data_IF_138596906049
#
_entry.id   IF_138596906049
#
_cell.length_a   1.000
_cell.length_b   1.000
_cell.length_c   1.000
_cell.angle_alpha   90.00
_cell.angle_beta   90.00
_cell.angle_gamma   90.00
#
_symmetry.space_group_name_H-M   'P 1'
#
loop_
_entity.id
_entity.type
_entity.pdbx_description
1 polymer ?
#
# COMPACT_ATOMS: atom_id res chain seq x y z
N UNK A 1 40.66 41.08 -28.59
CA UNK A 1 40.15 40.42 -29.70
C UNK A 1 39.62 39.35 -29.81
N UNK A 2 38.73 39.10 -31.26
CA UNK A 2 38.41 37.55 -31.27
C UNK A 2 38.25 38.21 -32.81
N UNK A 3 38.15 36.64 -33.83
CA UNK A 3 38.57 35.02 -33.24
C UNK A 3 39.88 34.97 -34.65
N UNK A 4 40.22 33.61 -35.29
CA UNK A 4 40.22 32.74 -36.30
C UNK A 4 40.57 31.76 -35.72
N UNK A 5 39.77 30.62 -36.45
CA UNK A 5 39.51 28.87 -36.49
C UNK A 5 40.67 28.39 -37.65
N UNK A 6 41.61 27.56 -37.35
CA UNK A 6 40.94 26.10 -38.18
C UNK A 6 41.91 24.87 -37.45
N UNK A 7 41.31 23.57 -37.24
CA UNK A 7 41.90 22.42 -37.24
C UNK A 7 42.57 21.79 -38.31
N UNK A 8 43.56 21.14 -38.22
CA UNK A 8 44.27 20.06 -38.97
C UNK A 8 44.91 19.26 -38.03
N UNK A 9 44.70 17.69 -37.75
CA UNK A 9 45.15 15.80 -37.37
C UNK A 9 46.38 16.49 -36.34
N UNK A 10 46.39 14.86 -35.85
CA UNK A 10 47.24 13.58 -34.89
C UNK A 10 47.76 13.78 -34.29
N UNK A 11 47.15 13.10 -33.12
CA UNK A 11 48.22 13.04 -31.78
C UNK A 11 47.77 11.33 -31.72
N UNK A 12 49.27 10.88 -31.84
CA UNK A 12 49.71 9.15 -31.47
C UNK A 12 50.53 9.44 -30.28
N UNK A 13 49.27 8.81 -29.19
CA UNK A 13 50.39 8.31 -28.01
C UNK A 13 49.73 6.94 -27.43
N UNK A 14 50.78 6.28 -27.22
CA UNK A 14 50.39 4.73 -26.68
C UNK A 14 50.43 4.65 -25.67
N UNK A 15 49.42 4.62 -24.23
CA UNK A 15 49.62 4.22 -23.06
C UNK A 15 49.02 2.64 -22.67
N UNK A 16 49.84 1.62 -22.20
CA UNK A 16 49.06 0.26 -21.84
C UNK A 16 48.22 0.38 -20.97
N UNK A 17 47.13 -0.18 -21.25
CA UNK A 17 46.28 0.17 -19.88
C UNK A 17 45.54 -1.84 -19.70
N UNK A 18 46.46 -1.88 -18.42
CA UNK A 18 46.63 -3.50 -17.57
C UNK A 18 44.68 -4.31 -17.60
N UNK A 19 44.87 -5.14 -18.00
CA UNK A 19 43.66 -6.65 -18.39
C UNK A 19 43.18 -6.60 -16.71
N UNK A 20 41.59 -6.43 -17.25
CA UNK A 20 40.65 -7.70 -16.55
C UNK A 20 39.99 -7.39 -17.53
N UNK A 21 39.93 -9.34 -17.28
CA UNK A 21 38.80 -9.63 -17.68
C UNK A 21 37.12 -9.74 -17.65
N UNK A 22 36.56 -8.94 -18.45
CA UNK A 22 34.63 -9.04 -18.26
C UNK A 22 34.48 -10.03 -19.34
N UNK A 23 33.82 -11.20 -18.86
CA UNK A 23 33.05 -11.94 -19.60
C UNK A 23 32.26 -12.04 -19.90
N UNK A 24 31.33 -11.33 -20.89
CA UNK A 24 30.07 -10.59 -21.62
C UNK A 24 29.24 -11.99 -21.73
N UNK A 25 28.66 -11.88 -21.04
CA UNK A 25 27.82 -13.54 -21.27
C UNK A 25 26.75 -13.04 -22.82
N UNK A 26 26.76 -13.93 -23.96
CA UNK A 26 26.31 -13.82 -25.29
C UNK A 26 25.20 -14.57 -24.64
N UNK A 27 24.01 -13.97 -25.30
CA UNK A 27 22.51 -14.21 -25.68
C UNK A 27 22.18 -14.78 -27.32
N UNK A 28 21.79 -16.33 -26.54
CA UNK A 28 21.72 -16.83 -27.73
C UNK A 28 20.26 -16.66 -28.27
N UNK A 29 20.32 -16.14 -29.76
CA UNK A 29 18.84 -16.20 -30.37
C UNK A 29 18.22 -17.20 -31.05
N UNK A 30 17.38 -17.90 -30.38
CA UNK A 30 16.88 -19.79 -30.97
C UNK A 30 15.82 -19.14 -31.66
N UNK A 31 15.81 -19.32 -33.39
CA UNK A 31 14.96 -19.78 -34.42
C UNK A 31 14.28 -20.57 -34.12
N UNK A 32 12.72 -20.32 -34.13
CA UNK A 32 11.50 -20.80 -34.16
C UNK A 32 11.38 -21.66 -35.04
N UNK A 33 11.59 -22.98 -35.47
CA UNK A 33 11.13 -24.05 -36.51
C UNK A 33 10.06 -24.91 -35.52
N UNK A 34 8.75 -25.10 -36.23
CA UNK A 34 7.88 -25.92 -35.95
C UNK A 34 8.28 -27.11 -36.48
N UNK A 35 8.20 -27.83 -35.17
CA UNK A 35 8.00 -29.72 -35.24
C UNK A 35 6.86 -29.77 -34.30
N UNK A 36 5.93 -30.49 -34.97
CA UNK A 36 4.82 -30.82 -34.24
C UNK A 36 5.05 -31.83 -33.12
N UNK A 37 5.29 -31.80 -31.58
CA UNK A 37 5.27 -32.79 -30.42
C UNK A 37 4.61 -33.17 -29.87
N UNK A 38 4.65 -34.91 -30.33
CA UNK A 38 3.64 -35.57 -29.73
C UNK A 38 3.91 -35.62 -28.35
N UNK A 39 2.56 -35.43 -27.11
CA UNK A 39 2.80 -35.60 -26.39
C UNK A 39 2.72 -37.20 -25.32
N UNK A 40 3.85 -38.16 -25.29
CA UNK A 40 4.04 -39.01 -24.67
C UNK A 40 4.82 -38.91 -23.57
N UNK A 41 4.72 -39.28 -22.12
CA UNK A 41 6.15 -39.62 -21.10
C UNK A 41 6.88 -39.48 -20.54
N UNK A 42 6.15 -38.41 -19.44
CA UNK A 42 6.87 -38.61 -17.85
C UNK A 42 7.73 -37.61 -17.65
N UNK A 43 7.74 -36.59 -17.40
CA UNK A 43 8.15 -35.82 -16.49
C UNK A 43 7.93 -36.06 -14.98
N UNK A 44 8.23 -37.19 -14.19
CA UNK A 44 8.24 -36.97 -12.88
C UNK A 44 8.84 -36.41 -12.28
N UNK A 45 8.97 -35.71 -11.02
CA UNK A 45 9.90 -34.80 -10.66
C UNK A 45 10.81 -35.82 -9.77
N UNK A 46 12.28 -36.23 -9.99
CA UNK A 46 12.86 -37.33 -9.38
C UNK A 46 12.90 -36.41 -7.86
N UNK A 47 12.94 -37.95 -6.63
CA UNK A 47 12.33 -37.33 -5.38
C UNK A 47 13.76 -37.78 -4.98
N UNK A 48 14.75 -36.44 -5.37
CA UNK A 48 16.12 -36.05 -4.16
C UNK A 48 15.41 -35.61 -3.08
N UNK A 49 16.08 -35.92 -1.83
CA UNK A 49 16.00 -35.89 -0.63
C UNK A 49 16.53 -34.79 -0.61
N UNK A 50 17.45 -34.21 -1.03
CA UNK A 50 18.47 -32.80 -1.10
C UNK A 50 17.25 -31.51 -1.70
N UNK A 51 15.72 -31.64 -2.06
CA UNK A 51 14.52 -30.77 -2.37
C UNK A 51 14.40 -30.40 -0.93
N UNK A 52 14.13 -31.05 -0.43
CA UNK A 52 13.68 -31.00 1.26
C UNK A 52 14.78 -29.73 1.77
N UNK A 53 15.68 -30.27 1.80
CA UNK A 53 17.22 -29.73 2.25
C UNK A 53 17.04 -27.92 1.80
N UNK A 54 17.22 -27.96 1.06
CA UNK A 54 16.82 -26.71 -0.04
C UNK A 54 15.85 -25.94 0.58
N UNK A 55 14.63 -26.37 0.76
CA UNK A 55 13.70 -25.60 1.21
C UNK A 55 13.62 -25.39 2.29
N UNK A 56 14.23 -25.88 3.49
CA UNK A 56 14.45 -26.05 4.96
C UNK A 56 16.08 -24.90 5.03
N UNK A 57 16.58 -24.53 4.32
CA UNK A 57 18.02 -23.89 3.64
C UNK A 57 17.27 -22.65 3.26
N UNK A 58 16.74 -22.50 2.51
CA UNK A 58 15.69 -21.64 2.32
C UNK A 58 14.81 -20.62 3.67
N UNK A 59 14.31 -21.36 4.05
CA UNK A 59 13.84 -20.86 5.56
C UNK A 59 14.72 -20.21 6.53
N UNK A 60 16.21 -20.82 5.61
CA UNK A 60 17.04 -20.04 6.83
C UNK A 60 17.48 -18.28 6.52
N UNK A 61 16.33 -17.76 6.00
CA UNK A 61 16.18 -16.37 5.44
C UNK A 61 17.16 -15.59 6.81
N UNK A 62 17.64 -14.71 6.58
CA UNK A 62 17.64 -13.49 7.15
C UNK A 62 16.86 -12.70 7.71
N UNK A 63 17.04 -13.31 9.09
CA UNK A 63 15.55 -12.11 10.01
C UNK A 63 15.47 -11.12 9.26
N UNK A 64 13.70 -11.16 8.67
CA UNK A 64 13.53 -10.01 8.20
C UNK A 64 13.58 -8.77 9.15
N UNK A 65 13.94 -8.74 9.99
CA UNK A 65 14.43 -7.78 10.88
C UNK A 65 15.31 -7.11 10.35
N UNK A 66 16.15 -7.67 10.24
CA UNK A 66 17.45 -7.16 10.08
C UNK A 66 17.63 -6.10 8.98
N UNK A 67 16.58 -6.03 7.86
CA UNK A 67 16.46 -5.09 7.20
C UNK A 67 15.39 -3.88 7.07
N UNK A 68 13.79 -4.52 7.99
CA UNK A 68 13.16 -3.03 8.65
C UNK A 68 13.77 -2.89 9.80
N UNK A 69 14.24 -2.99 10.84
CA UNK A 69 14.94 -1.70 11.70
C UNK A 69 15.40 -0.79 11.48
N UNK A 70 16.32 -0.76 10.24
CA UNK A 70 17.02 0.25 9.53
C UNK A 70 15.92 1.53 9.14
N UNK A 71 14.72 0.99 8.16
CA UNK A 71 13.48 1.83 7.79
C UNK A 71 12.59 2.22 9.10
N UNK A 72 12.34 1.46 9.95
CA UNK A 72 11.71 2.36 10.85
C UNK A 72 12.60 2.96 11.67
N UNK A 73 13.71 2.81 11.86
CA UNK A 73 14.87 3.89 12.86
C UNK A 73 14.48 5.44 11.74
N UNK A 74 14.78 5.01 10.23
CA UNK A 74 14.97 6.14 9.48
C UNK A 74 13.19 6.76 9.43
N UNK A 75 12.49 6.06 9.62
CA UNK A 75 10.94 6.73 9.58
C UNK A 75 10.92 7.49 11.14
N UNK A 76 11.08 7.03 12.32
CA UNK A 76 10.90 7.58 13.03
C UNK A 76 12.01 9.22 13.44
N UNK A 77 13.26 8.65 12.91
CA UNK A 77 14.38 9.83 12.85
C UNK A 77 14.44 10.73 11.87
N UNK A 78 14.00 10.61 10.67
CA UNK A 78 14.73 11.51 9.33
C UNK A 78 12.97 11.64 9.11
N UNK A 79 11.89 10.84 8.64
CA UNK A 79 10.55 11.57 7.81
C UNK A 79 10.28 12.11 8.60
N UNK A 80 9.32 11.54 10.27
CA UNK A 80 8.55 12.09 10.69
C UNK A 80 8.98 13.68 11.24
N UNK A 81 10.30 13.69 11.22
CA UNK A 81 10.59 15.00 12.05
C UNK A 81 11.17 15.98 10.83
N UNK A 82 11.08 15.48 10.03
CA UNK A 82 11.40 16.44 8.53
C UNK A 82 9.69 16.80 7.82
N UNK A 83 8.64 15.97 8.48
CA UNK A 83 7.39 16.94 8.01
C UNK A 83 6.70 17.41 8.82
N UNK A 84 6.82 17.11 10.09
CA UNK A 84 6.39 17.72 11.26
C UNK A 84 6.76 18.62 11.67
N UNK A 85 8.64 18.92 11.60
CA UNK A 85 9.05 20.05 12.09
C UNK A 85 9.55 19.77 13.66
N UNK A 86 9.51 18.68 14.24
CA UNK A 86 9.61 18.11 15.32
C UNK A 86 10.29 16.80 15.76
N UNK A 87 10.99 16.86 16.35
CA UNK A 87 11.41 15.66 16.97
C UNK A 87 10.49 14.37 17.23
N UNK A 88 10.49 13.37 17.09
CA UNK A 88 9.21 12.03 16.94
C UNK A 88 10.24 11.78 18.34
N UNK A 89 8.76 11.31 19.09
CA UNK A 89 9.10 10.79 20.43
C UNK A 89 7.68 9.04 20.18
N UNK A 90 8.06 7.79 20.64
CA UNK A 90 7.21 6.74 21.05
C UNK A 90 5.72 7.30 20.86
N UNK A 91 5.01 7.86 21.62
CA UNK A 91 3.80 8.24 21.52
C UNK A 91 3.66 9.11 19.99
N UNK A 92 4.13 9.74 20.24
CA UNK A 92 4.17 10.48 18.38
C UNK A 92 4.18 9.29 17.39
N UNK A 93 5.39 8.56 17.41
CA UNK A 93 5.53 7.62 16.38
C UNK A 93 4.12 6.59 16.26
N UNK A 94 3.63 5.89 17.33
CA UNK A 94 2.20 5.27 18.09
C UNK A 94 1.28 6.09 16.61
N UNK A 95 0.98 7.56 17.46
CA UNK A 95 -0.01 8.38 17.03
C UNK A 95 0.20 8.57 15.22
N UNK A 96 1.23 8.69 14.83
CA UNK A 96 1.73 8.44 13.12
C UNK A 96 0.93 7.59 12.35
N UNK A 97 1.44 6.65 13.44
CA UNK A 97 1.22 5.06 12.44
C UNK A 97 -0.57 4.31 12.99
N UNK A 98 -1.23 5.57 13.65
CA UNK A 98 -3.00 5.12 13.54
C UNK A 98 -3.10 5.74 11.81
N UNK A 99 -4.40 5.04 11.64
CA UNK A 99 -5.35 5.94 10.34
C UNK A 99 -5.47 7.45 10.09
N UNK A 100 -5.60 7.83 9.55
CA UNK A 100 -6.47 9.09 9.15
C UNK A 100 -7.71 9.54 9.92
N UNK A 101 -8.61 8.30 9.71
CA UNK A 101 -9.78 8.61 10.52
C UNK A 101 -9.83 8.94 12.01
N UNK A 102 -8.40 8.22 12.68
CA UNK A 102 -8.02 8.12 14.20
C UNK A 102 -7.10 9.29 14.40
N UNK A 103 -7.18 10.46 13.73
CA UNK A 103 -6.41 11.48 13.74
C UNK A 103 -4.87 10.98 13.70
N UNK A 104 -4.35 10.08 13.05
CA UNK A 104 -2.72 9.80 12.58
C UNK A 104 -2.63 10.37 11.48
N UNK A 105 -1.47 9.58 10.56
CA UNK A 105 -0.99 9.69 9.40
C UNK A 105 -1.22 8.44 8.43
N UNK A 106 -1.07 7.33 9.03
CA UNK A 106 -1.58 6.16 8.43
C UNK A 106 0.06 5.36 8.56
N UNK A 107 1.30 5.71 8.85
CA UNK A 107 2.35 5.59 8.70
C UNK A 107 2.51 4.20 9.50
N UNK A 108 2.13 3.06 9.37
CA UNK A 108 1.98 1.90 9.72
C UNK A 108 3.52 1.93 10.39
N UNK A 109 3.69 0.76 11.41
CA UNK A 109 4.86 0.23 11.52
C UNK A 109 4.85 -1.03 10.94
N UNK A 110 5.92 -1.08 10.42
CA UNK A 110 6.29 -2.56 9.57
C UNK A 110 7.19 -3.54 10.60
N UNK A 111 7.51 -3.38 11.39
CA UNK A 111 8.58 -4.52 12.36
C UNK A 111 6.89 -5.06 13.63
N UNK A 112 5.91 -4.48 13.37
CA UNK A 112 4.76 -4.78 14.53
C UNK A 112 4.05 -5.70 13.11
N UNK A 113 3.48 -4.73 12.21
CA UNK A 113 2.47 -5.63 11.20
C UNK A 113 3.28 -6.60 10.21
N UNK A 114 4.64 -6.57 9.63
CA UNK A 114 4.61 -7.59 9.11
C UNK A 114 4.68 -9.26 9.54
N UNK A 115 5.14 -9.26 10.92
CA UNK A 115 4.76 -10.86 11.35
C UNK A 115 3.33 -11.14 11.31
N UNK A 116 2.25 -10.11 11.75
CA UNK A 116 1.09 -10.17 12.08
C UNK A 116 0.25 -10.66 10.55
N UNK A 117 0.89 -9.87 9.41
CA UNK A 117 0.16 -9.92 8.24
C UNK A 117 0.69 -11.26 7.70
N UNK A 118 2.46 -11.35 7.92
CA UNK A 118 2.60 -13.18 7.40
C UNK A 118 1.74 -14.01 7.99
N UNK A 119 1.74 -14.06 9.22
CA UNK A 119 0.46 -15.29 10.04
C UNK A 119 -0.99 -15.28 9.51
N UNK A 120 -1.04 -13.91 9.06
CA UNK A 120 -2.42 -14.07 8.03
C UNK A 120 -2.67 -14.56 6.41
N UNK A 121 -1.37 -14.27 6.25
CA UNK A 121 -1.36 -14.33 4.63
C UNK A 121 -1.10 -16.19 4.63
N UNK A 122 -0.24 -17.15 5.49
CA UNK A 122 -0.16 -18.13 5.27
C UNK A 122 -1.44 -18.82 5.76
N UNK A 123 -2.17 -18.51 6.82
CA UNK A 123 -3.24 -18.96 7.32
C UNK A 123 -4.76 -18.85 5.54
N UNK A 124 -4.42 -17.76 5.26
CA UNK A 124 -5.58 -17.41 4.32
C UNK A 124 -5.20 -18.30 2.92
N UNK A 125 -4.26 -18.64 2.56
CA UNK A 125 -3.30 -19.22 1.62
C UNK A 125 -3.32 -20.50 1.93
N UNK A 126 -3.81 -21.17 3.62
CA UNK A 126 -3.13 -22.72 3.68
C UNK A 126 -4.25 -23.24 2.29
N UNK A 127 -5.58 -23.74 2.37
CA UNK A 127 -6.45 -24.02 2.11
C UNK A 127 -6.11 -24.21 0.34
N UNK A 128 -5.51 -23.42 0.03
CA UNK A 128 -4.81 -23.11 -2.05
C UNK A 128 -3.93 -24.24 -2.01
N UNK A 129 -2.79 -24.08 -0.91
CA UNK A 129 -1.29 -24.46 -0.55
C UNK A 129 -1.46 -26.07 -0.79
N UNK A 130 -2.77 -26.58 0.02
CA UNK A 130 -3.04 -27.92 0.31
C UNK A 130 -3.04 -28.42 -1.09
N UNK A 131 -4.25 -28.07 -1.64
CA UNK A 131 -4.88 -28.50 -2.79
C UNK A 131 -3.81 -28.32 -3.59
N UNK A 132 -2.69 -27.68 -3.87
CA UNK A 132 -1.62 -27.18 -4.79
C UNK A 132 -1.05 -28.47 -4.50
N UNK A 133 -0.53 -29.17 -3.39
CA UNK A 133 0.15 -30.04 -2.33
C UNK A 133 -0.54 -31.52 -2.89
N UNK A 134 -1.65 -31.27 -2.65
CA UNK A 134 -2.40 -33.05 -3.44
C UNK A 134 -2.96 -32.85 -4.87
N UNK A 135 -2.24 -31.94 -5.61
CA UNK A 135 -2.20 -31.65 -6.67
C UNK A 135 -3.24 -31.71 -7.47
N UNK A 136 -4.60 -31.53 -6.80
CA UNK A 136 -6.11 -30.80 -6.93
C UNK A 136 -6.27 -29.88 -7.99
N UNK A 137 -6.48 -29.80 -8.79
CA UNK A 137 -7.26 -28.61 -10.00
C UNK A 137 -8.33 -27.94 -9.95
N UNK A 138 -8.98 -28.29 -8.80
CA UNK A 138 -10.00 -27.34 -8.01
C UNK A 138 -9.87 -26.33 -7.13
N UNK A 139 -10.91 -25.06 -7.70
CA UNK A 139 -9.95 -24.22 -6.69
C UNK A 139 -10.82 -24.39 -4.93
N UNK A 140 -10.37 -23.69 -3.87
CA UNK A 140 -11.03 -23.21 -2.72
C UNK A 140 -12.36 -22.80 -3.07
N UNK A 141 -13.50 -23.35 -2.06
CA UNK A 141 -14.74 -22.64 -2.36
C UNK A 141 -14.79 -21.17 -2.06
N UNK A 142 -15.36 -20.21 -2.53
CA UNK A 142 -15.36 -18.97 -2.63
C UNK A 142 -16.25 -18.73 -1.54
N UNK A 143 -17.00 -19.24 -0.97
CA UNK A 143 -17.23 -18.75 0.35
C UNK A 143 -16.54 -18.59 1.80
N UNK A 144 -15.85 -19.90 1.87
CA UNK A 144 -14.78 -19.76 2.58
C UNK A 144 -13.58 -19.18 2.28
N UNK A 145 -12.89 -18.45 0.75
CA UNK A 145 -11.95 -17.43 1.01
C UNK A 145 -12.87 -16.24 1.46
N UNK A 146 -13.97 -15.76 0.89
CA UNK A 146 -14.92 -14.64 1.45
C UNK A 146 -14.55 -14.63 2.54
N UNK A 147 -14.85 -15.50 3.63
CA UNK A 147 -15.33 -15.18 5.13
C UNK A 147 -13.93 -15.36 5.68
N UNK A 148 -12.74 -15.81 5.08
CA UNK A 148 -11.47 -15.55 5.80
C UNK A 148 -10.74 -13.75 5.58
N UNK A 149 -11.40 -13.38 4.41
CA UNK A 149 -10.86 -12.03 3.91
C UNK A 149 -11.75 -11.66 5.10
N UNK A 150 -12.81 -11.46 5.43
CA UNK A 150 -13.43 -11.03 6.51
C UNK A 150 -13.01 -10.76 8.05
N UNK A 151 -13.08 -12.06 8.16
CA UNK A 151 -12.12 -12.37 9.24
C UNK A 151 -10.73 -11.64 9.56
N UNK A 152 -10.05 -11.89 8.61
CA UNK A 152 -9.27 -11.08 8.89
C UNK A 152 -9.31 -9.68 8.87
N UNK A 153 -10.18 -8.88 7.78
CA UNK A 153 -10.19 -7.37 7.82
C UNK A 153 -11.04 -7.14 9.25
N UNK A 154 -12.04 -7.85 9.64
CA UNK A 154 -12.72 -7.87 11.07
C UNK A 154 -11.63 -7.48 11.71
N UNK A 155 -10.53 -8.75 12.42
CA UNK A 155 -9.48 -8.81 13.14
C UNK A 155 -8.77 -7.50 13.46
N UNK A 156 -8.28 -6.82 11.98
CA UNK A 156 -7.20 -5.88 11.48
C UNK A 156 -8.07 -4.61 12.44
N UNK A 157 -9.30 -4.45 11.89
CA UNK A 157 -9.89 -3.15 12.36
C UNK A 157 -10.20 -3.49 14.09
N UNK A 158 -10.29 -4.17 14.65
CA UNK A 158 -10.09 -4.57 16.29
C UNK A 158 -8.85 -4.28 16.85
N UNK A 159 -7.54 -4.73 16.09
CA UNK A 159 -6.44 -4.27 16.55
C UNK A 159 -6.09 -2.74 16.41
N UNK A 160 -6.80 -1.92 15.19
CA UNK A 160 -6.44 -0.56 14.83
C UNK A 160 -7.34 -0.27 16.31
N UNK A 161 -8.61 -0.91 16.55
CA UNK A 161 -9.39 0.09 17.77
C UNK A 161 -8.97 0.12 19.37
N UNK A 162 -8.07 -1.11 19.42
CA UNK A 162 -7.01 -1.32 20.38
C UNK A 162 -5.94 -0.55 20.38
N UNK A 163 -5.55 -0.39 19.53
CA UNK A 163 -4.30 0.57 19.56
C UNK A 163 -4.60 2.26 19.42
N UNK A 164 -5.51 2.40 18.94
CA UNK A 164 -6.38 3.97 19.14
C UNK A 164 -6.83 3.78 20.86
N UNK A 165 -7.47 2.92 21.58
CA UNK A 165 -7.66 2.98 22.73
C UNK A 165 -6.28 3.31 24.06
N UNK A 166 -5.43 2.45 23.16
CA UNK A 166 -3.89 2.32 24.37
C UNK A 166 -2.84 3.95 23.63
N UNK A 167 -3.24 3.99 22.87
CA UNK A 167 -2.69 5.55 22.56
C UNK A 167 -3.33 7.32 23.36
N UNK A 168 -4.52 7.01 23.35
CA UNK A 168 -5.35 7.50 23.92
C UNK A 168 -5.42 7.95 25.29
N UNK A 169 -5.20 6.60 25.64
CA UNK A 169 -5.13 6.34 27.07
C UNK A 169 -3.48 7.47 27.68
N UNK A 170 -2.79 6.61 26.83
CA UNK A 170 -1.48 7.57 27.53
C UNK A 170 -1.09 8.66 27.01
N UNK A 171 -1.69 9.36 25.98
CA UNK A 171 -1.60 10.32 25.59
C UNK A 171 -1.95 11.79 26.79
N UNK A 172 -1.14 13.33 26.32
CA UNK A 172 -1.43 14.28 27.19
C UNK A 172 -2.80 14.70 27.26
N UNK A 173 -3.47 15.71 27.87
CA UNK A 173 -4.38 16.06 27.44
C UNK A 173 -4.15 17.04 26.06
N UNK A 174 -3.26 17.47 25.70
CA UNK A 174 -3.53 18.51 24.61
C UNK A 174 -3.29 17.34 23.25
N UNK A 175 -2.58 16.66 23.70
CA UNK A 175 -2.96 15.70 22.06
C UNK A 175 -4.43 14.65 22.19
N UNK A 176 -4.98 14.37 23.25
CA UNK A 176 -6.30 13.92 23.44
C UNK A 176 -7.22 14.93 22.40
N UNK A 177 -7.21 16.05 22.85
CA UNK A 177 -8.25 17.39 22.55
C UNK A 177 -7.85 17.43 20.54
N UNK A 178 -6.56 17.14 20.39
CA UNK A 178 -6.31 17.50 18.88
C UNK A 178 -6.29 16.39 18.08
N UNK A 179 -6.40 14.85 18.78
CA UNK A 179 -6.91 13.73 18.55
C UNK A 179 -8.75 13.76 17.94
N UNK A 180 -9.52 14.18 18.83
CA UNK A 180 -10.92 14.69 18.95
C UNK A 180 -11.00 15.29 18.10
N UNK A 181 -10.53 16.63 17.80
CA UNK A 181 -10.64 17.70 16.70
C UNK A 181 -10.77 16.58 15.41
N UNK A 182 -9.26 16.31 15.30
CA UNK A 182 -9.21 15.57 14.18
C UNK A 182 -10.08 14.09 13.40
N UNK A 183 -11.11 13.54 14.52
CA UNK A 183 -11.54 12.71 14.62
C UNK A 183 -13.02 13.31 14.26
N UNK A 184 -13.59 14.35 14.89
CA UNK A 184 -14.49 14.79 14.39
C UNK A 184 -15.41 14.62 12.98
N UNK A 185 -16.15 13.78 12.76
CA UNK A 185 -16.61 13.79 11.20
C UNK A 185 -17.09 15.46 10.80
N UNK A 186 -16.75 15.56 9.08
CA UNK A 186 -16.73 16.97 8.74
C UNK A 186 -16.11 17.75 9.07
N UNK A 187 -14.29 17.42 9.54
CA UNK A 187 -13.53 18.36 10.02
C UNK A 187 -13.49 19.44 9.24
N UNK A 188 -13.31 20.49 9.70
CA UNK A 188 -13.27 21.69 9.30
C UNK A 188 -12.82 21.94 7.69
N UNK A 189 -11.78 21.13 7.35
CA UNK A 189 -11.42 20.84 6.04
C UNK A 189 -12.60 21.00 5.11
N UNK A 190 -13.14 19.93 5.02
CA UNK A 190 -14.53 19.69 4.57
C UNK A 190 -15.61 20.72 4.43
N UNK A 191 -15.63 21.51 5.01
CA UNK A 191 -16.69 22.38 5.48
C UNK A 191 -16.31 23.57 4.67
N UNK A 192 -14.35 24.28 4.61
CA UNK A 192 -14.62 25.19 3.51
C UNK A 192 -13.71 24.77 2.50
N UNK A 193 -13.97 23.15 2.18
CA UNK A 193 -13.23 22.97 0.73
C UNK A 193 -14.68 22.83 0.42
N UNK A 194 -15.58 22.80 1.05
CA UNK A 194 -17.35 22.67 0.22
C UNK A 194 -17.65 24.19 -0.13
N UNK A 195 -17.74 25.04 1.15
CA UNK A 195 -17.43 26.64 0.67
C UNK A 195 -16.81 27.51 -0.13
N UNK A 196 -15.55 26.98 -0.26
CA UNK A 196 -14.71 27.07 -1.75
C UNK A 196 -14.71 26.64 -2.90
N UNK A 197 -15.34 25.37 -2.64
CA UNK A 197 -16.00 25.08 -3.83
C UNK A 197 -17.49 25.77 -4.47
N UNK A 198 -18.40 26.08 -3.24
CA UNK A 198 -19.43 27.00 -3.82
C UNK A 198 -19.20 28.01 -4.04
N UNK A 199 -18.25 29.22 -3.80
CA UNK A 199 -17.56 30.48 -3.94
C UNK A 199 -17.02 30.24 -5.56
N UNK A 200 -17.01 29.05 -5.83
CA UNK A 200 -16.14 29.04 -7.34
C UNK A 200 -16.89 29.00 -8.21
N UNK A 201 -18.02 27.63 -8.05
CA UNK A 201 -19.02 27.75 -8.54
C UNK A 201 -19.94 28.80 -8.58
N UNK A 202 -20.17 29.91 -7.90
CA UNK A 202 -21.22 30.70 -7.66
C UNK A 202 -20.42 32.00 -8.83
N UNK A 203 -19.53 31.95 -9.10
CA UNK A 203 -18.97 32.96 -10.39
C UNK A 203 -19.58 32.25 -11.77
N UNK A 204 -19.68 31.15 -12.36
CA UNK A 204 -19.98 29.94 -13.54
C UNK A 204 -21.23 30.02 -13.64
N UNK A 205 -21.88 29.29 -12.27
CA UNK A 205 -23.25 28.71 -12.24
C UNK A 205 -24.26 29.28 -11.31
N UNK A 206 -25.59 29.09 -12.01
CA UNK A 206 -26.61 30.18 -10.87
C UNK A 206 -27.18 29.07 -10.11
N UNK A 207 -28.06 29.39 -9.09
CA UNK A 207 -28.67 28.88 -8.34
C UNK A 207 -27.62 27.76 -7.64
N UNK A 208 -26.71 28.28 -6.75
CA UNK A 208 -25.66 27.40 -6.11
C UNK A 208 -26.09 27.53 -4.75
N UNK A 209 -25.96 26.26 -3.90
CA UNK A 209 -26.66 26.34 -2.56
C UNK A 209 -26.15 25.05 -2.06
N UNK A 210 -25.18 25.75 -0.67
CA UNK A 210 -24.90 24.55 -0.08
C UNK A 210 -25.60 23.71 0.80
N UNK A 211 -25.18 22.28 1.08
CA UNK A 211 -26.31 21.51 2.14
C UNK A 211 -27.78 21.37 1.45
N UNK A 212 -27.92 21.57 0.75
CA UNK A 212 -29.51 21.48 -0.12
C UNK A 212 -29.87 20.04 0.59
N UNK A 213 -31.37 20.52 1.23
CA UNK A 213 -32.03 19.12 1.19
C UNK A 213 -31.81 17.80 -0.07
N UNK A 214 -31.63 16.70 0.11
CA UNK A 214 -32.09 15.61 -1.16
C UNK A 214 -33.65 15.36 -1.03
N UNK A 215 -34.00 14.95 -2.53
CA UNK A 215 -35.46 14.72 -2.63
C UNK A 215 -35.38 13.45 -2.16
N UNK A 216 -36.89 13.18 -1.24
CA UNK A 216 -37.42 11.97 -1.02
C UNK A 216 -37.34 10.96 -1.84
N UNK A 217 -36.75 9.58 -1.37
CA UNK A 217 -36.93 8.34 -2.25
C UNK A 217 -38.46 8.13 -2.61
N UNK A 218 -38.57 8.07 -3.35
CA UNK A 218 -40.12 7.08 -3.99
C UNK A 218 -40.56 5.95 -3.99
N UNK A 219 -39.39 5.32 -3.74
CA UNK A 219 -39.11 3.69 -3.63
C UNK A 219 -38.71 3.15 -5.04
N UNK A 220 -37.51 3.72 -5.04
CA UNK A 220 -36.21 3.23 -6.05
C UNK A 220 -35.68 2.76 -4.62
N UNK A 221 -35.18 1.25 -5.36
CA UNK A 221 -33.83 0.57 -5.06
C UNK A 221 -32.49 1.21 -5.15
N UNK A 222 -32.38 1.54 -4.23
CA UNK A 222 -30.77 2.20 -4.21
C UNK A 222 -29.97 1.28 -3.67
N UNK A 223 -28.36 1.51 -3.72
CA UNK A 223 -27.66 0.74 -3.56
C UNK A 223 -27.51 0.69 -2.14
N UNK A 224 -27.01 -0.31 -1.17
CA UNK A 224 -26.78 -0.48 0.31
C UNK A 224 -26.06 0.45 1.06
N UNK A 225 -25.51 1.35 0.39
CA UNK A 225 -24.53 2.54 0.87
C UNK A 225 -25.02 3.99 0.72
N UNK A 226 -26.49 4.17 -0.04
CA UNK A 226 -26.99 5.26 -0.42
C UNK A 226 -27.67 5.59 0.98
N UNK A 227 -27.59 6.67 1.11
CA UNK A 227 -28.30 7.94 2.41
C UNK A 227 -30.14 7.65 1.83
N UNK A 228 -30.71 6.78 2.37
CA UNK A 228 -31.86 7.17 2.67
C UNK A 228 -33.41 7.98 3.46
N UNK A 229 -32.10 9.06 4.12
CA UNK A 229 -32.48 9.67 5.76
C UNK A 229 -33.51 10.42 5.11
N UNK A 230 -34.57 11.15 5.67
CA UNK A 230 -35.37 12.23 5.10
C UNK A 230 -34.99 13.75 5.38
N UNK A 231 -33.88 13.81 6.01
CA UNK A 231 -32.34 14.83 6.47
C UNK A 231 -31.50 14.33 5.66
N UNK A 232 -30.98 13.99 4.61
CA UNK A 232 -30.16 13.55 3.62
C UNK A 232 -29.84 15.12 2.87
N UNK A 233 -28.97 15.58 3.15
CA UNK A 233 -28.10 17.06 2.23
C UNK A 233 -27.23 16.38 1.30
N UNK A 234 -27.24 17.48 0.30
CA UNK A 234 -26.23 17.37 -0.53
C UNK A 234 -25.22 18.27 -0.42
N UNK A 235 -24.05 18.55 -0.62
CA UNK A 235 -22.43 18.90 0.07
C UNK A 235 -22.84 20.52 -0.94
N UNK A 236 -23.65 20.45 -2.08
CA UNK A 236 -23.36 21.25 -3.41
C UNK A 236 -24.60 20.73 -4.27
N UNK A 237 -25.15 22.06 -4.21
CA UNK A 237 -26.26 22.04 -5.57
C UNK A 237 -25.79 22.99 -6.04
N UNK A 238 -25.79 23.25 -7.70
CA UNK A 238 -25.43 23.88 -8.82
C UNK A 238 -26.25 23.75 -9.87
N UNK A 239 -26.67 24.54 -10.11
CA UNK A 239 -27.62 24.62 -11.86
C UNK A 239 -26.79 25.07 -12.76
N UNK A 240 -26.46 24.86 -13.70
CA UNK A 240 -25.54 24.70 -15.30
C UNK A 240 -24.63 24.14 -15.44
N UNK A 241 -24.06 23.70 -16.69
CA UNK A 241 -22.62 23.74 -17.16
C UNK A 241 -22.65 23.55 -18.38
#
# INVERSE_FOLDING_TARGET
MVPVLRNVHGFHISVACRAKATVVSVVPVFVMKRRTFSFSETLRPRRDSDGAELLANWNQQHDSADFIEPLESAMSHVLIPAITGRKCNQLERDVSSLPARFGGLGLGNSLIEAPREYKTSVGTTAPLAEQIKAQQHHLPEDSTVKSSKQTSQHKKDEDVKERVKSVYERAPLKTKRALDMATEKGSSRHNELRDLEAELLGIVCKDVEIEPQLQDTTGEQLNSGSNMAKDARLDIHARGF
#
